data_IF_634796578924
#
_entry.id   IF_634796578924
#
_cell.length_a   1.000
_cell.length_b   1.000
_cell.length_c   1.000
_cell.angle_alpha   90.00
_cell.angle_beta   90.00
_cell.angle_gamma   90.00
#
_symmetry.space_group_name_H-M   'P 1'
#
loop_
_entity.id
_entity.type
_entity.pdbx_description
1 polymer ?
#
# COMPACT_ATOMS: atom_id res chain seq x y z
N UNK A 1 16.19 18.68 1.17
CA UNK A 1 16.79 17.24 1.75
C UNK A 1 15.96 17.15 3.19
N UNK A 2 16.70 17.74 4.36
CA UNK A 2 16.43 18.00 5.36
C UNK A 2 14.82 17.71 6.01
N UNK A 3 14.19 18.77 5.33
CA UNK A 3 12.49 18.68 5.76
C UNK A 3 11.69 17.21 5.14
N UNK A 4 12.51 16.27 4.02
CA UNK A 4 12.17 15.38 3.33
C UNK A 4 12.25 14.34 4.68
N UNK A 5 13.08 14.24 5.14
CA UNK A 5 13.80 13.14 6.19
C UNK A 5 12.82 13.76 7.11
N UNK A 6 12.84 14.69 7.89
CA UNK A 6 11.76 14.43 9.07
C UNK A 6 10.11 13.77 8.90
N UNK A 7 9.95 14.26 7.76
CA UNK A 7 8.65 13.74 7.33
C UNK A 7 7.97 12.38 7.35
N UNK A 8 9.48 11.21 6.94
CA UNK A 8 9.27 10.14 6.97
C UNK A 8 9.72 9.53 8.21
N UNK A 9 10.09 10.10 8.96
CA UNK A 9 10.02 9.43 10.35
C UNK A 9 8.22 9.83 11.33
N UNK A 10 7.55 10.46 10.81
CA UNK A 10 6.32 10.89 11.37
C UNK A 10 5.60 9.79 10.99
N UNK A 11 5.40 9.52 10.35
CA UNK A 11 4.51 8.17 9.15
C UNK A 11 4.89 6.70 9.72
N UNK A 12 5.66 6.99 10.34
CA UNK A 12 6.68 5.07 10.50
C UNK A 12 6.67 5.17 12.15
N UNK A 13 5.67 4.66 12.45
CA UNK A 13 5.74 4.01 13.82
C UNK A 13 7.62 3.38 14.34
N UNK A 14 7.76 2.58 13.55
CA UNK A 14 9.11 2.10 13.29
C UNK A 14 10.29 1.93 12.34
N UNK A 15 10.15 3.27 11.78
CA UNK A 15 11.07 3.88 10.60
C UNK A 15 11.76 2.60 9.73
N UNK A 16 12.04 3.16 8.51
CA UNK A 16 12.25 2.11 7.97
C UNK A 16 14.28 1.92 8.62
N UNK A 17 14.52 0.35 8.25
CA UNK A 17 16.28 -0.03 9.60
C UNK A 17 17.08 0.60 8.15
N UNK A 18 17.58 1.37 9.33
CA UNK A 18 18.53 2.36 8.45
C UNK A 18 20.04 1.17 7.75
N UNK A 19 19.54 1.81 6.38
CA UNK A 19 20.33 0.85 5.67
C UNK A 19 19.67 -0.17 4.51
N UNK A 20 18.08 0.07 4.56
CA UNK A 20 17.39 -1.11 4.09
C UNK A 20 17.05 -0.65 2.35
N UNK A 21 18.08 -0.67 1.25
CA UNK A 21 17.70 -0.39 0.29
C UNK A 21 15.97 -1.06 -0.47
N UNK A 22 15.20 -0.47 -1.60
CA UNK A 22 13.72 -1.26 -1.45
C UNK A 22 13.89 -1.76 -1.96
N UNK A 23 14.99 -2.90 -2.82
CA UNK A 23 15.41 -4.35 -3.16
C UNK A 23 14.74 -4.97 -2.04
N UNK A 24 15.17 -5.18 -1.06
CA UNK A 24 15.40 -5.95 0.14
C UNK A 24 13.95 -5.94 0.66
N UNK A 25 13.07 -5.06 0.37
CA UNK A 25 11.50 -4.80 0.66
C UNK A 25 11.09 -5.74 0.39
N UNK A 26 10.97 -5.40 -1.37
CA UNK A 26 11.04 -6.28 -2.53
C UNK A 26 10.94 -8.00 -2.46
N UNK A 27 12.14 -7.93 -1.73
CA UNK A 27 12.52 -9.11 -1.77
C UNK A 27 12.22 -9.94 -0.14
N UNK A 28 12.01 -9.36 0.77
CA UNK A 28 11.03 -9.80 1.77
C UNK A 28 9.85 -10.31 1.57
N UNK A 29 8.98 -9.54 0.72
CA UNK A 29 8.00 -9.28 0.04
C UNK A 29 7.56 -10.51 -0.66
N UNK A 30 8.62 -11.16 -1.03
CA UNK A 30 8.62 -12.19 -2.39
C UNK A 30 9.52 -13.24 -1.75
N UNK A 31 9.73 -13.32 -0.42
CA UNK A 31 9.86 -15.02 0.55
C UNK A 31 9.10 -15.40 0.54
N UNK A 32 9.94 -17.25 0.34
CA UNK A 32 8.68 -18.16 0.29
C UNK A 32 7.87 -18.33 2.05
N UNK A 33 8.06 -17.63 3.15
CA UNK A 33 7.69 -17.30 4.28
C UNK A 33 6.79 -16.12 4.30
N UNK A 34 6.98 -15.10 3.02
CA UNK A 34 5.62 -14.54 2.60
C UNK A 34 4.33 -14.97 1.82
N UNK A 35 4.51 -15.73 0.80
CA UNK A 35 3.44 -16.55 0.36
C UNK A 35 3.04 -17.57 1.13
N UNK A 36 3.27 -17.94 2.10
CA UNK A 36 3.02 -19.24 3.57
C UNK A 36 2.16 -18.06 3.73
N UNK A 37 1.95 -17.05 4.83
CA UNK A 37 1.58 -16.08 5.19
C UNK A 37 0.51 -15.49 4.72
N UNK A 38 0.75 -15.26 3.12
CA UNK A 38 -0.54 -14.76 2.51
C UNK A 38 -1.50 -16.20 2.15
N UNK A 39 -1.37 -17.04 2.22
CA UNK A 39 -2.33 -18.45 1.69
C UNK A 39 -2.90 -18.56 2.77
N UNK A 40 -1.58 -18.87 4.09
CA UNK A 40 -2.89 -18.92 5.53
C UNK A 40 -3.91 -17.66 6.02
N UNK A 41 -2.81 -16.84 5.61
CA UNK A 41 -4.41 -15.17 6.05
C UNK A 41 -5.27 -15.33 4.70
N UNK A 42 -5.60 -15.32 3.99
CA UNK A 42 -6.39 -15.73 2.72
C UNK A 42 -7.14 -16.85 3.18
N UNK A 43 -6.79 -17.66 3.87
CA UNK A 43 -7.48 -19.48 4.58
C UNK A 43 -8.26 -18.76 5.68
N UNK A 44 -7.81 -17.98 6.50
CA UNK A 44 -8.38 -18.23 7.78
C UNK A 44 -9.23 -16.71 7.77
N UNK A 45 -8.93 -15.93 7.01
CA UNK A 45 -9.95 -14.82 6.83
C UNK A 45 -11.37 -14.91 6.11
N UNK A 46 -11.21 -16.68 5.53
CA UNK A 46 -12.83 -16.84 4.68
C UNK A 46 -13.55 -17.69 5.52
N UNK A 47 -14.68 -17.70 5.36
CA UNK A 47 -15.93 -17.90 5.76
C UNK A 47 -15.68 -19.65 5.78
N UNK A 48 -15.53 -20.48 4.86
CA UNK A 48 -15.54 -21.72 5.22
C UNK A 48 -14.13 -22.22 6.33
N UNK A 49 -13.47 -21.38 6.64
CA UNK A 49 -12.56 -22.03 7.48
C UNK A 49 -13.25 -21.70 9.02
N UNK A 50 -14.64 -20.77 9.44
CA UNK A 50 -15.40 -20.43 10.76
C UNK A 50 -16.07 -22.19 10.53
N UNK A 51 -16.70 -22.15 9.34
CA UNK A 51 -17.58 -23.35 8.79
C UNK A 51 -17.14 -24.72 9.22
N UNK A 52 -15.84 -24.69 9.27
CA UNK A 52 -14.45 -25.84 9.03
C UNK A 52 -14.73 -25.85 11.05
N UNK A 53 -14.44 -24.80 11.70
CA UNK A 53 -14.39 -25.46 12.91
C UNK A 53 -15.36 -25.40 13.91
N UNK A 54 -16.79 -24.54 13.59
CA UNK A 54 -17.68 -24.71 13.90
C UNK A 54 -18.57 -26.43 13.84
N UNK A 55 -18.48 -26.93 12.88
CA UNK A 55 -18.51 -28.57 12.86
C UNK A 55 -17.49 -29.33 13.13
N UNK A 56 -15.93 -29.09 12.86
CA UNK A 56 -15.13 -29.73 14.15
C UNK A 56 -15.54 -29.91 15.83
N UNK A 57 -15.94 -28.32 16.35
CA UNK A 57 -16.16 -27.82 17.83
C UNK A 57 -17.28 -29.25 17.77
N UNK A 58 -18.25 -29.24 16.83
CA UNK A 58 -19.96 -29.80 17.27
C UNK A 58 -19.50 -31.32 17.68
N UNK A 59 -18.82 -31.47 16.26
CA UNK A 59 -18.03 -33.05 16.14
C UNK A 59 -17.19 -33.69 17.44
N UNK A 60 -16.67 -32.78 18.22
CA UNK A 60 -15.65 -32.79 19.20
C UNK A 60 -16.66 -33.03 20.49
N UNK A 61 -17.64 -32.16 20.53
CA UNK A 61 -18.55 -32.58 21.32
C UNK A 61 -19.20 -33.75 21.40
N UNK A 62 -20.02 -33.78 20.60
CA UNK A 62 -20.56 -34.91 19.90
C UNK A 62 -20.34 -36.58 20.56
N UNK A 63 -18.67 -36.52 20.07
CA UNK A 63 -17.95 -37.78 20.39
C UNK A 63 -17.94 -37.90 21.95
N UNK A 64 -17.57 -36.93 22.30
CA UNK A 64 -16.77 -37.08 23.70
C UNK A 64 -18.39 -36.77 25.30
N UNK A 65 -19.32 -36.24 24.55
CA UNK A 65 -20.87 -36.06 25.52
C UNK A 65 -21.33 -37.29 25.03
N UNK A 66 -21.51 -37.45 23.90
CA UNK A 66 -22.69 -38.43 23.95
C UNK A 66 -21.89 -39.88 23.84
N UNK A 67 -22.18 -40.96 25.01
CA UNK A 67 -21.70 -42.21 24.91
C UNK A 67 -22.27 -43.06 23.92
N UNK A 68 -22.66 -42.67 22.32
CA UNK A 68 -23.39 -43.13 21.29
C UNK A 68 -22.17 -44.00 20.37
N UNK A 69 -20.57 -43.81 20.40
CA UNK A 69 -19.85 -44.96 19.58
C UNK A 69 -19.22 -45.59 20.44
N UNK A 70 -19.30 -45.80 21.91
CA UNK A 70 -19.06 -47.07 22.85
C UNK A 70 -19.87 -47.23 24.31
N UNK A 71 -20.65 -47.91 24.94
CA UNK A 71 -20.75 -48.43 26.27
C UNK A 71 -19.54 -48.88 26.98
N UNK A 72 -18.31 -48.82 26.25
CA UNK A 72 -17.02 -49.41 27.07
C UNK A 72 -15.98 -48.70 26.99
N UNK A 73 -15.62 -47.67 26.01
CA UNK A 73 -15.08 -46.69 25.71
C UNK A 73 -15.60 -45.57 26.42
N UNK A 74 -14.14 -45.09 27.43
CA UNK A 74 -13.91 -43.72 28.41
C UNK A 74 -13.82 -42.64 27.45
N UNK A 75 -14.50 -41.84 28.06
CA UNK A 75 -14.48 -40.17 27.12
C UNK A 75 -13.30 -40.11 27.13
N UNK A 76 -12.75 -39.88 25.48
CA UNK A 76 -11.43 -39.39 25.35
C UNK A 76 -11.03 -38.08 26.18
N UNK A 77 -11.79 -36.93 25.76
CA UNK A 77 -11.69 -35.45 26.26
C UNK A 77 -12.62 -35.28 27.00
N UNK A 78 -12.91 -35.80 28.58
CA UNK A 78 -14.10 -35.53 29.56
C UNK A 78 -14.14 -34.22 29.53
N UNK A 79 -15.36 -33.51 30.19
CA UNK A 79 -15.70 -32.16 30.52
C UNK A 79 -14.82 -32.28 31.62
N UNK A 80 -13.79 -31.31 31.80
CA UNK A 80 -14.33 -29.43 30.59
C UNK A 80 -13.94 -29.31 29.68
N UNK A 81 -13.17 -30.87 28.99
CA UNK A 81 -12.36 -30.91 27.55
C UNK A 81 -10.86 -29.79 27.18
N UNK A 82 -10.14 -30.63 28.17
CA UNK A 82 -8.84 -30.29 28.65
C UNK A 82 -7.83 -30.36 27.12
N UNK A 83 -8.20 -31.21 26.66
CA UNK A 83 -7.29 -31.27 24.81
C UNK A 83 -7.83 -30.65 24.12
N UNK A 84 -9.02 -30.62 23.99
CA UNK A 84 -9.50 -29.70 22.63
C UNK A 84 -9.15 -28.13 23.04
N UNK A 85 -9.21 -27.67 24.49
CA UNK A 85 -8.27 -26.62 24.87
C UNK A 85 -7.03 -26.23 24.72
N UNK A 86 -6.11 -27.31 24.96
CA UNK A 86 -4.81 -26.75 24.85
C UNK A 86 -4.56 -26.83 23.16
N UNK A 87 -5.09 -27.99 22.15
CA UNK A 87 -4.91 -27.65 20.71
C UNK A 87 -5.53 -26.45 20.45
N UNK A 88 -6.69 -25.73 20.75
CA UNK A 88 -7.13 -25.03 20.28
C UNK A 88 -6.67 -23.76 20.55
N UNK A 89 -5.89 -23.54 21.68
CA UNK A 89 -5.02 -22.39 22.50
C UNK A 89 -3.61 -22.41 21.84
N UNK A 90 -3.36 -23.36 21.20
CA UNK A 90 -1.82 -23.52 20.21
C UNK A 90 -2.37 -22.99 19.13
N UNK A 91 -3.13 -23.49 18.08
CA UNK A 91 -3.50 -23.06 17.41
C UNK A 91 -3.92 -21.57 16.64
N UNK A 92 -4.36 -21.07 17.90
CA UNK A 92 -4.81 -19.43 18.45
C UNK A 92 -3.38 -18.66 18.40
N UNK A 93 -2.24 -19.20 18.93
CA UNK A 93 -1.33 -18.61 19.24
C UNK A 93 -0.46 -18.79 17.69
N UNK A 94 -0.66 -19.82 16.84
CA UNK A 94 0.11 -20.06 15.62
C UNK A 94 -0.49 -18.93 14.75
N UNK A 95 -2.29 -18.71 14.61
CA UNK A 95 -3.07 -17.87 13.93
C UNK A 95 -2.56 -16.62 14.22
N UNK A 96 -2.49 -15.96 15.57
CA UNK A 96 -2.01 -14.66 15.82
C UNK A 96 -0.70 -14.36 15.29
N UNK A 97 0.45 -15.15 15.32
CA UNK A 97 2.05 -14.90 15.06
C UNK A 97 1.45 -14.83 13.60
N UNK A 98 1.07 -15.58 12.59
CA UNK A 98 0.82 -15.41 10.95
C UNK A 98 -0.06 -14.12 10.79
N UNK A 99 -1.09 -13.66 11.62
CA UNK A 99 -2.12 -12.55 10.98
C UNK A 99 -0.94 -11.46 11.53
N UNK A 100 -0.18 -11.51 12.41
CA UNK A 100 0.90 -10.27 12.62
C UNK A 100 1.76 -10.52 11.47
N UNK A 101 2.44 -11.32 11.05
CA UNK A 101 3.32 -11.40 10.42
C UNK A 101 2.53 -10.50 9.18
N UNK A 102 1.79 -11.06 8.27
CA UNK A 102 0.92 -10.94 7.49
C UNK A 102 0.44 -9.17 7.49
N UNK A 103 0.36 -8.09 8.55
CA UNK A 103 -0.37 -7.43 8.47
C UNK A 103 1.48 -6.43 8.90
N UNK A 104 2.56 -6.66 9.29
CA UNK A 104 3.45 -5.99 9.31
C UNK A 104 3.61 -6.27 7.69
N UNK A 105 3.94 -6.83 6.46
CA UNK A 105 4.17 -6.72 5.39
C UNK A 105 3.43 -6.00 4.64
N UNK A 106 1.67 -5.99 5.26
CA UNK A 106 0.57 -5.32 4.30
C UNK A 106 1.22 -3.83 4.79
N UNK A 107 1.65 -3.34 5.89
CA UNK A 107 2.04 -2.29 6.52
C UNK A 107 3.47 -1.52 5.69
N UNK A 108 4.26 -2.19 5.66
CA UNK A 108 5.42 -2.09 4.51
C UNK A 108 4.96 -1.86 2.45
N UNK A 109 4.41 -2.94 2.55
CA UNK A 109 3.71 -2.37 1.14
C UNK A 109 2.90 -1.44 0.83
N UNK A 110 2.04 -1.26 1.61
CA UNK A 110 0.95 0.27 2.08
C UNK A 110 2.37 1.34 2.20
N UNK A 111 3.61 1.77 2.66
CA UNK A 111 4.11 2.53 2.50
C UNK A 111 5.09 2.65 1.23
N UNK A 112 5.09 1.50 0.90
CA UNK A 112 5.78 1.44 -0.50
C UNK A 112 5.10 2.17 -1.64
N UNK A 113 4.04 2.13 -1.55
CA UNK A 113 2.93 2.97 -2.54
C UNK A 113 2.53 4.06 -2.61
N UNK A 114 2.71 4.20 -1.03
CA UNK A 114 2.45 6.09 -0.29
C UNK A 114 3.91 6.75 -0.93
N UNK A 115 4.73 5.95 -0.75
CA UNK A 115 5.99 6.60 -1.62
C UNK A 115 6.59 6.68 -2.93
N UNK A 116 5.35 5.80 -3.32
CA UNK A 116 5.61 5.65 -4.96
C UNK A 116 4.70 7.15 -5.91
N UNK A 117 3.48 7.12 -4.86
CA UNK A 117 2.88 8.03 -4.95
C UNK A 117 3.14 9.57 -4.68
N UNK A 118 3.97 9.83 -3.22
CA UNK A 118 4.51 10.92 -3.25
C UNK A 118 5.40 11.45 -4.38
N UNK A 119 6.32 10.45 -5.21
CA UNK A 119 7.02 10.56 -5.88
C UNK A 119 6.59 11.09 -7.26
N UNK A 120 5.29 10.69 -7.89
CA UNK A 120 4.70 10.31 -8.79
C UNK A 120 4.24 11.96 -9.11
N UNK A 121 3.44 12.25 -8.11
CA UNK A 121 2.99 13.52 -7.53
C UNK A 121 4.48 14.74 -7.84
N UNK A 122 5.63 14.59 -7.35
CA UNK A 122 6.90 15.58 -7.52
C UNK A 122 7.37 15.68 -8.59
N UNK A 123 6.84 14.13 -9.43
CA UNK A 123 7.44 14.36 -11.05
C UNK A 123 6.18 14.95 -12.14
N UNK A 124 4.95 15.29 -11.59
CA UNK A 124 3.77 15.89 -11.86
C UNK A 124 4.00 17.70 -11.48
N UNK A 125 4.21 17.86 -10.37
CA UNK A 125 4.84 19.00 -9.88
C UNK A 125 5.84 19.95 -10.88
N UNK A 126 6.89 19.28 -11.05
CA UNK A 126 7.88 19.45 -11.94
C UNK A 126 7.58 19.61 -13.36
N UNK A 127 6.85 19.15 -13.89
CA UNK A 127 6.31 18.80 -15.40
C UNK A 127 4.89 20.18 -15.73
N UNK A 128 4.80 20.52 -14.41
CA UNK A 128 3.53 21.81 -14.54
C UNK A 128 4.55 22.62 -14.41
N UNK A 129 5.68 23.26 -13.49
CA UNK A 129 6.48 24.37 -13.31
C UNK A 129 7.01 24.22 -14.76
N UNK A 130 7.91 23.54 -15.30
CA UNK A 130 8.74 23.24 -16.70
C UNK A 130 7.36 23.60 -17.73
N UNK A 131 6.15 23.81 -17.88
CA UNK A 131 5.19 24.09 -18.60
C UNK A 131 4.27 25.47 -18.11
N UNK A 132 4.74 25.78 -17.67
CA UNK A 132 4.32 27.37 -16.82
C UNK A 132 5.21 28.12 -17.81
N UNK A 133 6.55 27.97 -16.77
CA UNK A 133 7.87 28.55 -17.70
C UNK A 133 7.73 28.70 -19.06
N UNK A 134 7.52 27.46 -20.19
CA UNK A 134 7.32 27.59 -21.26
C UNK A 134 6.23 28.36 -22.04
N UNK A 135 5.55 28.31 -21.26
CA UNK A 135 4.30 29.86 -21.60
C UNK A 135 4.40 30.89 -21.57
N UNK A 136 5.12 30.93 -20.67
CA UNK A 136 5.94 32.68 -20.18
C UNK A 136 6.67 32.97 -21.00
N UNK A 137 7.48 32.16 -21.37
CA UNK A 137 8.85 31.92 -22.74
C UNK A 137 8.14 32.58 -24.15
N UNK A 138 6.77 31.76 -24.16
CA UNK A 138 5.86 32.06 -25.26
C UNK A 138 5.29 33.40 -25.10
N UNK A 139 4.69 33.66 -24.70
CA UNK A 139 3.92 34.91 -24.26
C UNK A 139 4.97 35.96 -24.29
N UNK A 140 6.13 36.01 -23.76
CA UNK A 140 7.19 36.88 -23.87
C UNK A 140 7.82 37.09 -25.67
N UNK A 141 7.99 35.81 -26.06
CA UNK A 141 7.98 36.03 -27.73
C UNK A 141 7.05 36.80 -28.34
N UNK A 142 5.66 36.29 -28.00
CA UNK A 142 4.53 36.97 -28.66
C UNK A 142 4.38 38.47 -28.25
N UNK A 143 5.26 38.82 -26.92
CA UNK A 143 4.43 40.53 -26.84
C UNK A 143 6.11 41.12 -27.64
N UNK A 144 7.23 40.50 -28.06
CA UNK A 144 8.17 41.25 -28.46
C UNK A 144 7.60 41.69 -30.13
N UNK A 145 6.94 40.30 -31.18
CA UNK A 145 6.66 40.14 -31.96
C UNK A 145 5.55 41.53 -32.20
N UNK A 146 4.65 41.35 -31.35
CA UNK A 146 3.48 42.51 -31.27
C UNK A 146 4.22 43.90 -31.25
N UNK A 147 5.44 44.16 -30.65
CA UNK A 147 6.13 45.37 -30.39
C UNK A 147 7.02 45.65 -31.83
N UNK A 148 7.42 44.62 -32.32
CA UNK A 148 8.02 44.90 -33.99
C UNK A 148 6.98 45.10 -34.49
N UNK A 149 5.65 44.42 -34.93
CA UNK A 149 4.62 44.98 -35.41
C UNK A 149 4.12 46.15 -35.51
N UNK A 150 4.04 46.30 -34.41
CA UNK A 150 3.13 47.58 -34.34
C UNK A 150 4.36 49.36 -34.25
N UNK A 151 6.33 48.60 -34.49
CA UNK A 151 6.62 49.80 -35.15
C UNK A 151 7.16 49.69 -36.85
N UNK A 152 6.74 48.66 -37.03
CA UNK A 152 6.88 48.88 -38.84
C UNK A 152 5.35 49.08 -39.49
N UNK A 153 4.07 49.04 -38.62
CA UNK A 153 3.16 49.77 -39.27
C UNK A 153 3.07 51.14 -38.56
N UNK A 154 3.42 52.06 -37.51
CA UNK A 154 4.12 53.26 -37.92
C UNK A 154 5.23 53.56 -38.72
N UNK A 155 6.16 52.89 -39.01
CA UNK A 155 6.86 53.73 -39.94
C UNK A 155 6.57 53.36 -41.31
N UNK A 156 5.75 52.33 -41.57
CA UNK A 156 4.79 51.65 -43.18
C UNK A 156 3.81 53.30 -43.00
N UNK A 157 2.73 53.81 -41.88
CA UNK A 157 2.05 55.04 -42.48
C UNK A 157 2.73 56.42 -42.60
N UNK A 158 3.81 56.16 -41.53
CA UNK A 158 4.80 57.81 -42.04
C UNK A 158 5.50 58.18 -43.19
N UNK A 159 5.85 56.90 -43.71
CA UNK A 159 6.14 56.17 -45.48
C UNK A 159 5.22 57.05 -46.11
N UNK A 160 3.89 56.37 -46.19
CA UNK A 160 2.63 57.23 -46.84
C UNK A 160 2.64 58.49 -46.81
N UNK A 161 2.64 59.05 -45.65
CA UNK A 161 2.34 60.28 -45.44
C UNK A 161 3.28 61.29 -46.04
N UNK A 162 4.66 60.54 -46.62
CA UNK A 162 5.72 61.28 -46.95
C UNK A 162 5.76 61.25 -48.74
N UNK A 163 4.98 60.39 -49.15
CA UNK A 163 4.72 60.31 -50.39
C UNK A 163 3.33 60.16 -51.02
N UNK A 164 2.64 61.85 -50.48
CA UNK A 164 1.36 61.60 -51.51
C UNK A 164 1.36 61.66 -52.98
N UNK A 165 0.23 60.99 -53.41
CA UNK A 165 -0.08 60.29 -54.72
C UNK A 165 -0.38 62.13 -55.94
#
# INVERSE_FOLDING_TARGET
MRKKLEHYEEILPFGFPEGTRPDQVLKKIHSAEGKLAEFISNWTGSMPFVYFHVIWFISWFLINSTHVFSRHIKAFDPFPYGLLTMIVSLEAIFLATFIMINQNRQALVDTYRTLEEEQEDLEEEKEQEELEEDVEAIQKNLNDIKNAISFIQGKVESLEKSHPK
#
